data_IF_927796962527
#
_entry.id   IF_927796962527
#
_cell.length_a   1.000
_cell.length_b   1.000
_cell.length_c   1.000
_cell.angle_alpha   90.00
_cell.angle_beta   90.00
_cell.angle_gamma   90.00
#
_symmetry.space_group_name_H-M   'P 1'
#
loop_
_entity.id
_entity.type
_entity.pdbx_description
1 polymer ?
#
# COMPACT_ATOMS: atom_id res chain seq x y z
N UNK A 1 -8.63 -21.57 3.30
CA UNK A 1 -7.45 -22.39 2.75
C UNK A 1 -7.61 -23.45 2.59
N UNK A 2 -8.25 -24.58 2.76
CA UNK A 2 -8.22 -26.01 1.82
C UNK A 2 -8.05 -26.28 0.07
N UNK A 3 -9.17 -25.03 0.40
CA UNK A 3 -9.16 -25.10 -1.60
C UNK A 3 -7.91 -24.63 -2.14
N UNK A 4 -7.19 -23.81 -1.24
CA UNK A 4 -5.67 -23.19 -1.65
C UNK A 4 -4.49 -24.08 -2.32
N UNK A 5 -4.63 -24.97 -0.62
CA UNK A 5 -3.85 -25.93 -0.32
C UNK A 5 -4.09 -26.89 -1.62
N UNK A 6 -5.11 -27.71 -1.81
CA UNK A 6 -5.26 -28.43 -3.05
C UNK A 6 -4.94 -27.96 -3.99
N UNK A 7 -4.80 -26.67 -4.69
CA UNK A 7 -4.70 -25.56 -5.44
C UNK A 7 -3.07 -25.37 -5.86
N UNK A 8 -2.48 -25.84 -4.87
CA UNK A 8 -1.09 -25.68 -4.50
C UNK A 8 -0.62 -24.32 -4.60
N UNK A 9 -1.65 -23.84 -4.53
CA UNK A 9 -1.37 -21.99 -3.68
C UNK A 9 -1.14 -22.02 -2.64
N UNK A 10 0.17 -21.44 -2.40
CA UNK A 10 1.06 -20.58 -0.87
C UNK A 10 -0.05 -19.39 -0.34
N UNK A 11 -0.35 -19.62 1.02
CA UNK A 11 -0.82 -18.69 1.83
C UNK A 11 -0.11 -18.31 2.96
N UNK A 12 0.07 -17.13 3.63
CA UNK A 12 0.60 -17.14 4.57
C UNK A 12 -0.59 -16.19 5.24
N UNK A 13 -0.84 -16.35 6.63
CA UNK A 13 -1.03 -15.66 7.43
C UNK A 13 -0.81 -15.01 8.89
N UNK A 14 -1.02 -13.28 8.55
CA UNK A 14 0.12 -12.31 9.16
C UNK A 14 -0.50 -11.87 10.34
N UNK A 15 0.20 -12.41 11.66
CA UNK A 15 -0.35 -11.64 12.77
C UNK A 15 -0.55 -10.64 13.44
N UNK A 16 -0.39 -9.29 12.03
CA UNK A 16 -1.21 -7.97 12.27
C UNK A 16 -1.55 -7.91 10.55
N UNK A 17 -1.78 -6.47 10.31
CA UNK A 17 -2.55 -6.82 9.14
C UNK A 17 -1.41 -7.12 7.83
N UNK A 18 -2.16 -7.47 7.08
CA UNK A 18 -1.63 -8.09 5.81
C UNK A 18 -0.77 -7.13 4.80
N UNK A 19 -1.73 -5.84 4.79
CA UNK A 19 -0.89 -5.03 3.97
C UNK A 19 0.19 -4.53 4.39
N UNK A 20 0.85 -4.12 5.34
CA UNK A 20 2.05 -3.87 6.07
C UNK A 20 3.11 -5.32 5.86
N UNK A 21 2.40 -6.49 5.85
CA UNK A 21 3.70 -7.63 5.54
C UNK A 21 4.09 -7.76 3.76
N UNK A 22 2.35 -7.61 3.10
CA UNK A 22 2.87 -7.37 1.66
C UNK A 22 3.88 -6.05 1.50
N UNK A 23 3.65 -5.07 1.58
CA UNK A 23 4.14 -3.83 1.99
C UNK A 23 5.95 -4.66 2.12
N UNK A 24 6.26 -4.99 3.22
CA UNK A 24 7.34 -5.15 3.71
C UNK A 24 8.14 -6.14 2.56
N UNK A 25 6.80 -6.97 2.11
CA UNK A 25 7.86 -8.06 0.81
C UNK A 25 8.25 -7.23 -0.47
N UNK A 26 7.35 -6.59 -0.91
CA UNK A 26 7.37 -5.17 -1.80
C UNK A 26 8.71 -4.53 -2.24
N UNK A 27 8.91 -3.65 -0.56
CA UNK A 27 10.42 -3.24 -0.51
C UNK A 27 11.75 -3.83 -0.48
N UNK A 28 11.27 -5.34 0.50
CA UNK A 28 12.32 -6.12 0.34
C UNK A 28 12.93 -6.36 -0.98
N UNK A 29 12.13 -6.32 -2.03
CA UNK A 29 11.93 -7.38 -3.27
C UNK A 29 12.13 -8.55 -3.42
N UNK A 30 11.27 -8.94 -2.09
CA UNK A 30 10.92 -10.25 -2.08
C UNK A 30 9.70 -11.14 -2.82
N UNK A 31 9.12 -10.37 -3.77
CA UNK A 31 7.80 -10.35 -4.63
C UNK A 31 8.46 -9.32 -5.46
N UNK A 32 7.62 -9.02 -6.49
CA UNK A 32 7.86 -8.64 -7.59
C UNK A 32 6.98 -6.95 -7.57
N UNK A 33 6.06 -7.18 -7.19
CA UNK A 33 4.52 -5.93 -6.81
C UNK A 33 3.63 -7.25 -5.90
N UNK A 34 2.38 -5.84 -5.26
CA UNK A 34 1.42 -6.72 -5.06
C UNK A 34 0.00 -6.32 -5.61
N UNK A 35 -0.92 -7.29 -5.75
CA UNK A 35 -2.34 -7.14 -6.02
C UNK A 35 -3.60 -6.56 -5.17
N UNK A 36 -3.99 -5.26 -4.60
CA UNK A 36 -4.70 -4.83 -3.54
C UNK A 36 -5.64 -3.73 -4.64
N UNK A 37 -6.58 -3.66 -3.95
CA UNK A 37 -7.36 -2.69 -4.77
C UNK A 37 -7.46 -1.27 -3.10
N UNK A 38 -6.43 -2.03 -2.04
CA UNK A 38 -6.84 -0.88 -0.99
C UNK A 38 -5.78 0.17 -1.26
N UNK A 39 -5.89 1.66 -1.23
CA UNK A 39 -5.46 2.89 -1.35
C UNK A 39 -3.39 2.73 -0.86
N UNK A 40 -4.06 2.48 0.67
CA UNK A 40 -2.80 2.38 1.69
C UNK A 40 -1.76 1.52 1.38
N UNK A 41 -1.93 1.22 0.58
CA UNK A 41 -0.12 0.09 -0.43
C UNK A 41 0.50 0.90 -0.87
N UNK A 42 0.29 2.14 -1.36
CA UNK A 42 0.99 2.82 -2.03
C UNK A 42 1.58 4.28 -0.95
N UNK A 43 0.86 4.48 0.29
CA UNK A 43 1.04 4.72 1.26
C UNK A 43 2.35 4.03 2.07
N UNK A 44 1.70 2.99 2.18
CA UNK A 44 2.86 1.90 2.76
C UNK A 44 4.45 1.37 1.83
N UNK A 45 4.12 2.20 0.57
CA UNK A 45 5.54 2.27 -0.52
C UNK A 45 5.82 1.35 -0.83
N UNK A 46 4.64 0.44 -1.20
CA UNK A 46 4.93 -0.65 -2.40
C UNK A 46 4.94 0.34 -3.84
N UNK A 47 6.20 -0.24 -4.53
CA UNK A 47 6.74 0.31 -5.55
C UNK A 47 5.59 0.12 -6.77
N UNK A 48 5.18 -1.21 -7.03
CA UNK A 48 3.90 -1.63 -7.78
C UNK A 48 3.26 -2.48 -7.12
N UNK A 49 1.83 -2.07 -7.86
CA UNK A 49 0.92 -2.24 -7.58
C UNK A 49 -0.55 -2.44 -8.69
N UNK A 50 -0.78 -3.50 -8.94
CA UNK A 50 -1.46 -4.21 -9.41
C UNK A 50 -3.20 -3.83 -8.63
N UNK A 51 -4.47 -3.42 -9.60
CA UNK A 51 -5.75 -3.16 -8.71
C UNK A 51 -6.58 -3.81 -10.25
N UNK A 52 -8.03 -3.54 -9.97
CA UNK A 52 -8.92 -3.59 -10.55
C UNK A 52 -9.18 -4.82 -11.53
N UNK A 53 -8.77 -6.05 -10.91
CA UNK A 53 -8.33 -7.17 -12.02
C UNK A 53 -9.96 -7.23 -12.22
N UNK A 54 -10.08 -7.50 -13.25
CA UNK A 54 -11.20 -8.06 -14.52
C UNK A 54 -11.13 -9.39 -14.84
N UNK A 55 -11.20 -10.30 -14.40
CA UNK A 55 -11.15 -12.01 -14.83
C UNK A 55 -12.09 -11.56 -16.13
N UNK A 56 -13.02 -11.34 -16.38
CA UNK A 56 -13.95 -11.40 -17.15
C UNK A 56 -13.58 -10.66 -18.78
N UNK A 57 -12.68 -9.70 -18.56
CA UNK A 57 -12.03 -8.73 -19.32
C UNK A 57 -10.49 -9.29 -19.38
N UNK A 58 -10.05 -9.94 -19.09
CA UNK A 58 -8.91 -10.15 -18.77
C UNK A 58 -7.51 -9.14 -18.59
N UNK A 59 -8.01 -8.17 -18.03
CA UNK A 59 -7.54 -6.76 -17.92
C UNK A 59 -6.95 -6.58 -16.26
N UNK A 60 -5.91 -5.63 -15.72
CA UNK A 60 -5.61 -5.39 -14.28
C UNK A 60 -5.05 -3.77 -14.49
N UNK A 61 -5.37 -3.04 -13.95
CA UNK A 61 -4.56 -2.09 -13.99
C UNK A 61 -2.98 -1.90 -12.82
N UNK A 62 -1.89 -1.21 -13.57
CA UNK A 62 -0.59 -1.58 -13.23
C UNK A 62 -0.42 -0.03 -13.23
N UNK A 63 -0.01 0.19 -11.63
CA UNK A 63 0.70 1.31 -11.11
C UNK A 63 2.36 1.48 -10.49
N UNK A 64 2.72 1.56 -11.57
CA UNK A 64 4.56 2.44 -11.04
C UNK A 64 4.75 3.23 -9.93
N UNK A 65 4.22 3.16 -8.94
CA UNK A 65 4.47 4.58 -7.58
C UNK A 65 5.90 5.25 -7.79
N UNK A 66 6.85 4.53 -8.07
CA UNK A 66 8.05 5.64 -8.50
C UNK A 66 7.88 6.33 -9.74
N UNK A 67 7.56 5.92 -10.84
CA UNK A 67 7.56 6.89 -12.13
C UNK A 67 6.17 7.37 -11.70
N UNK A 68 5.09 7.73 -10.83
CA UNK A 68 3.82 8.33 -10.58
C UNK A 68 4.83 9.32 -9.54
N UNK A 69 5.62 8.86 -8.91
CA UNK A 69 6.52 9.98 -7.95
C UNK A 69 7.30 10.85 -8.98
N UNK A 70 7.83 10.11 -9.31
CA UNK A 70 8.74 11.34 -10.30
C UNK A 70 8.34 12.13 -10.99
N UNK A 71 6.76 11.66 -11.82
CA UNK A 71 6.05 12.48 -12.46
C UNK A 71 5.28 14.01 -11.84
N UNK A 72 5.23 13.69 -10.59
CA UNK A 72 4.66 14.15 -9.57
C UNK A 72 5.62 15.27 -9.00
N UNK A 73 6.39 15.20 -9.89
CA UNK A 73 7.98 16.11 -8.82
C UNK A 73 8.10 15.88 -6.98
N UNK A 74 7.90 14.69 -6.30
CA UNK A 74 7.59 14.57 -5.22
C UNK A 74 8.77 13.57 -4.82
N UNK A 75 8.76 13.34 -3.28
CA UNK A 75 9.19 12.92 -2.83
C UNK A 75 8.49 11.95 -2.08
N UNK A 76 9.10 10.73 -1.64
CA UNK A 76 7.67 9.78 -1.14
C UNK A 76 7.80 9.96 0.76
N UNK A 77 8.03 10.65 1.06
CA UNK A 77 7.93 11.64 2.21
C UNK A 77 7.11 12.75 2.57
N UNK A 78 7.07 13.49 1.24
CA UNK A 78 6.13 14.10 0.46
C UNK A 78 4.41 13.69 0.33
N UNK A 79 4.63 12.75 -0.65
CA UNK A 79 3.79 11.88 -0.66
C UNK A 79 2.78 11.00 0.31
N UNK A 80 3.66 10.48 1.32
CA UNK A 80 2.85 10.28 2.21
C UNK A 80 2.08 11.71 3.44
N UNK A 81 2.83 12.43 3.10
CA UNK A 81 2.65 13.85 4.28
C UNK A 81 1.45 14.13 3.28
N UNK A 82 1.22 14.33 2.15
CA UNK A 82 0.05 14.98 1.92
C UNK A 82 -1.38 13.42 1.89
N UNK A 83 -1.17 12.32 2.02
CA UNK A 83 -2.07 10.89 2.09
C UNK A 83 -2.33 11.59 2.89
N UNK A 84 -1.21 11.28 4.60
CA UNK A 84 -2.04 11.62 5.59
C UNK A 84 -3.07 12.77 5.78
N UNK A 85 -2.18 13.90 5.36
CA UNK A 85 -2.76 15.16 5.56
C UNK A 85 -4.45 15.42 4.79
N UNK A 86 -4.72 14.42 3.46
CA UNK A 86 -5.90 14.57 2.96
C UNK A 86 -6.55 13.43 3.58
N UNK A 87 -6.68 12.78 4.44
CA UNK A 87 -7.19 11.56 5.26
C UNK A 87 -6.75 10.08 4.85
N UNK A 88 -6.81 9.34 5.69
CA UNK A 88 -6.75 8.21 6.00
C UNK A 88 -7.55 7.12 6.67
N UNK A 89 -7.73 5.90 6.57
CA UNK A 89 -8.80 5.30 7.66
C UNK A 89 -8.50 5.51 8.83
N UNK A 90 -7.24 6.09 9.25
CA UNK A 90 -6.93 6.19 10.66
C UNK A 90 -6.85 7.94 11.41
N UNK A 91 -7.40 8.60 10.28
CA UNK A 91 -7.89 10.15 10.83
C UNK A 91 -8.77 10.74 9.80
N UNK A 92 -10.08 9.96 10.15
CA UNK A 92 -11.17 10.67 9.36
C UNK A 92 -11.88 11.82 9.84
N UNK A 93 -11.90 12.34 10.80
CA UNK A 93 -12.09 13.51 10.80
C UNK A 93 -11.36 14.88 11.07
N UNK A 94 -9.99 14.68 11.09
CA UNK A 94 -8.97 15.82 11.24
C UNK A 94 -8.33 16.12 10.02
N UNK A 95 -8.83 16.14 8.15
CA UNK A 95 -8.17 16.03 7.60
C UNK A 95 -8.93 16.97 6.23
N UNK A 96 -8.20 17.18 5.45
CA UNK A 96 -8.11 18.37 4.19
C UNK A 96 -8.73 17.69 2.96
N UNK A 97 -9.33 18.44 1.73
CA UNK A 97 -9.43 17.40 1.04
C UNK A 97 -8.78 17.17 0.04
N UNK A 98 -7.79 16.37 -0.84
CA UNK A 98 -6.86 15.86 -1.49
C UNK A 98 -6.49 17.42 -2.37
N UNK A 99 -7.53 18.42 -2.81
CA UNK A 99 -7.64 19.28 -3.74
C UNK A 99 -6.92 20.44 -2.90
N UNK A 100 -6.84 20.34 -1.73
CA UNK A 100 -7.03 21.74 -0.98
C UNK A 100 -5.25 21.29 -0.41
N UNK A 101 -5.12 19.96 0.00
CA UNK A 101 -3.85 19.61 0.15
C UNK A 101 -2.66 19.78 -0.79
N UNK A 102 -3.08 19.94 -1.92
CA UNK A 102 -2.36 19.77 -3.44
C UNK A 102 -2.24 21.34 -3.74
N UNK A 103 -3.12 22.27 -2.94
CA UNK A 103 -2.75 23.12 -3.65
C UNK A 103 -1.95 23.91 -2.35
N UNK A 104 -1.81 23.67 -1.20
CA UNK A 104 -1.05 23.83 -0.15
C UNK A 104 0.50 23.34 -0.24
N UNK A 105 0.56 21.99 -0.86
CA UNK A 105 1.61 21.79 -1.25
C UNK A 105 2.38 22.40 -2.39
N UNK A 106 1.26 22.91 -3.80
CA UNK A 106 2.36 23.80 -4.51
C UNK A 106 2.82 25.23 -3.72
N UNK A 107 2.43 25.60 -2.51
CA UNK A 107 2.47 26.73 -1.69
C UNK A 107 3.76 26.56 -1.74
N UNK A 108 3.90 25.29 -1.04
CA UNK A 108 5.28 24.99 -0.12
C UNK A 108 6.40 25.00 -0.61
N UNK A 109 6.23 24.10 -2.39
CA UNK A 109 7.18 23.92 -3.29
C UNK A 109 7.42 25.45 -3.90
N UNK A 110 6.69 26.38 -3.78
CA UNK A 110 7.32 28.25 -4.16
C UNK A 110 8.12 28.42 -2.90
N UNK A 111 7.57 28.41 -1.86
CA UNK A 111 8.27 28.38 -0.55
C UNK A 111 10.04 27.97 -0.36
N UNK A 112 10.00 26.70 -1.02
CA UNK A 112 11.11 25.81 -0.93
C UNK A 112 12.28 26.10 -2.36
N UNK A 113 11.35 26.61 -3.12
CA UNK A 113 12.39 27.30 -4.59
C UNK A 113 13.31 27.99 -4.10
N UNK A 114 13.00 29.23 -3.05
CA UNK A 114 13.79 30.46 -2.37
C UNK A 114 14.96 29.82 -1.41
N UNK A 115 16.18 29.81 -2.32
CA UNK A 115 17.28 29.64 -1.41
C UNK A 115 18.11 29.98 -0.17
N UNK A 116 17.20 31.22 0.18
CA UNK A 116 16.87 32.20 1.29
C UNK A 116 16.05 31.24 2.50
N UNK A 117 15.42 30.27 1.90
CA UNK A 117 14.19 30.14 3.24
C UNK A 117 14.16 28.58 3.78
N UNK A 118 14.42 28.19 4.88
CA UNK A 118 14.58 27.33 5.86
C UNK A 118 14.41 26.26 5.08
N UNK A 119 14.94 25.27 4.61
CA UNK A 119 14.78 23.51 4.24
C UNK A 119 13.97 22.92 5.74
N UNK A 120 12.78 22.36 4.94
CA UNK A 120 12.10 21.99 6.03
C UNK A 120 10.94 20.74 5.59
N UNK A 121 10.24 19.93 6.15
CA UNK A 121 9.50 18.72 6.03
C UNK A 121 8.25 19.54 5.41
N UNK A 122 7.51 18.93 4.56
CA UNK A 122 6.07 19.85 4.07
C UNK A 122 4.92 19.81 5.10
N UNK A 123 5.26 19.05 5.96
CA UNK A 123 3.88 18.90 7.13
C UNK A 123 4.43 19.90 8.18
N UNK A 124 5.24 20.07 8.10
CA UNK A 124 6.28 21.35 9.37
C UNK A 124 5.59 22.24 8.91
N UNK A 125 6.36 22.71 7.29
CA UNK A 125 5.66 23.61 7.20
C UNK A 125 3.92 24.66 7.17
N UNK A 126 3.68 23.08 6.91
CA UNK A 126 2.08 23.56 7.23
C UNK A 126 1.78 23.86 8.46
N UNK A 127 2.41 22.89 9.38
CA UNK A 127 1.76 23.54 10.46
C UNK A 127 2.14 24.71 11.47
N UNK A 128 3.68 25.20 10.91
CA UNK A 128 4.31 26.76 11.24
C UNK A 128 2.81 27.68 10.12
N UNK A 129 2.57 27.69 9.24
CA UNK A 129 2.36 28.72 7.99
C UNK A 129 0.61 28.29 8.02
N UNK A 130 0.12 27.67 8.47
CA UNK A 130 -1.47 27.27 8.08
C UNK A 130 -2.24 26.64 9.58
N UNK A 131 -3.25 26.58 9.54
CA UNK A 131 -4.40 26.50 10.27
C UNK A 131 -4.68 24.64 9.96
N UNK A 132 -4.41 24.17 8.88
CA UNK A 132 -4.53 22.67 8.51
C UNK A 132 -4.16 21.37 9.41
N UNK A 133 -3.14 21.88 10.35
CA UNK A 133 -2.38 20.96 11.41
C UNK A 133 -2.67 21.45 12.57
N UNK A 134 -3.76 21.67 12.77
CA UNK A 134 -3.86 21.95 14.26
C UNK A 134 -3.69 21.39 15.86
N UNK A 135 -3.44 20.16 15.33
CA UNK A 135 -2.59 18.68 15.95
C UNK A 135 -1.27 18.19 15.59
N UNK A 136 -0.31 18.97 16.14
CA UNK A 136 0.42 18.44 15.06
C UNK A 136 1.36 16.95 15.84
N UNK A 137 1.14 16.61 17.34
CA UNK A 137 1.55 15.19 17.48
C UNK A 137 0.70 14.21 17.19
N UNK A 138 -0.57 14.35 16.76
CA UNK A 138 -2.04 13.84 16.78
C UNK A 138 -1.37 13.51 14.60
N UNK A 139 -1.29 14.21 13.92
CA UNK A 139 -0.67 14.40 12.65
C UNK A 139 0.83 13.26 12.63
N UNK A 140 1.07 13.68 13.28
CA UNK A 140 2.97 12.36 13.35
C UNK A 140 2.46 11.58 13.83
N UNK A 141 1.44 11.00 14.78
CA UNK A 141 1.46 9.94 15.53
C UNK A 141 0.55 8.74 14.60
N UNK A 142 -0.10 9.61 13.48
CA UNK A 142 -0.88 8.92 12.02
C UNK A 142 0.14 8.90 10.84
N UNK A 143 0.75 9.73 11.10
CA UNK A 143 2.41 9.59 9.84
C UNK A 143 3.06 8.23 10.27
N UNK A 144 3.38 7.88 11.38
CA UNK A 144 4.31 6.86 11.91
C UNK A 144 3.61 5.20 11.56
N UNK A 145 2.12 5.38 11.25
CA UNK A 145 1.56 4.19 11.18
C UNK A 145 2.08 3.58 9.37
N UNK A 146 2.36 4.78 8.95
CA UNK A 146 2.45 3.98 7.17
C UNK A 146 4.24 4.16 7.25
N UNK A 147 5.03 4.72 8.42
CA UNK A 147 6.40 4.27 8.64
C UNK A 147 6.86 2.56 8.86
N UNK A 148 6.85 2.02 8.05
CA UNK A 148 7.38 0.31 8.24
C UNK A 148 8.47 -0.05 8.52
N UNK A 149 9.04 0.93 9.74
CA UNK A 149 10.78 0.86 10.39
C UNK A 149 10.84 -0.24 10.94
N UNK A 150 9.90 -0.77 11.34
CA UNK A 150 9.99 -2.35 12.25
C UNK A 150 9.20 -3.39 11.76
N UNK A 151 9.19 -4.39 10.49
CA UNK A 151 9.06 -5.76 10.58
C UNK A 151 10.03 -6.82 11.44
N UNK A 152 9.72 -6.92 11.95
CA UNK A 152 10.25 -8.53 12.81
C UNK A 152 10.65 -9.39 11.28
N UNK A 153 11.99 -8.96 10.80
CA UNK A 153 13.04 -10.18 9.78
C UNK A 153 12.71 -11.48 9.94
N UNK A 154 12.70 -11.98 10.87
CA UNK A 154 12.32 -13.38 11.25
C UNK A 154 10.67 -14.04 10.24
N UNK A 155 9.85 -13.12 10.53
CA UNK A 155 8.73 -13.64 9.48
C UNK A 155 9.11 -13.39 8.26
N UNK A 156 9.66 -12.50 7.37
CA UNK A 156 9.72 -12.15 6.08
C UNK A 156 10.87 -13.45 5.79
N UNK A 157 12.03 -13.95 6.35
CA UNK A 157 12.49 -14.73 5.58
C UNK A 157 12.12 -16.80 5.58
N UNK A 158 11.31 -16.44 6.53
CA UNK A 158 10.12 -18.44 6.56
C UNK A 158 9.10 -18.52 5.57
N UNK A 159 9.17 -17.24 5.05
CA UNK A 159 7.87 -17.35 3.69
C UNK A 159 8.39 -17.84 2.41
N UNK A 160 7.83 -19.11 2.27
CA UNK A 160 7.90 -19.68 0.95
C UNK A 160 7.24 -19.70 -0.26
N UNK A 161 8.04 -19.27 -1.34
CA UNK A 161 7.37 -18.83 -2.56
C UNK A 161 7.04 -19.96 -3.45
N UNK A 162 7.56 -20.99 -2.94
CA UNK A 162 7.75 -22.43 -3.90
C UNK A 162 6.46 -22.69 -4.56
N UNK A 163 6.00 -22.32 -5.38
CA UNK A 163 4.94 -23.37 -6.18
C UNK A 163 4.21 -24.76 -5.35
N UNK A 164 3.66 -25.29 -5.49
CA UNK A 164 3.50 -27.04 -4.70
C UNK A 164 2.00 -27.30 -5.94
N UNK A 165 2.31 -28.54 -6.41
CA UNK A 165 2.08 -29.40 -7.66
C UNK A 165 0.44 -29.61 -7.33
N UNK A 166 -0.60 -28.64 -8.48
CA UNK A 166 -1.82 -29.32 -7.85
C UNK A 166 -2.34 -30.40 -7.54
N UNK A 167 -3.26 -30.88 -6.56
CA UNK A 167 -3.53 -32.24 -5.73
C UNK A 167 -5.20 -32.35 -6.78
N UNK A 168 -5.09 -32.71 -7.71
CA UNK A 168 -6.15 -32.56 -8.74
C UNK A 168 -7.21 -34.11 -8.14
N UNK A 169 -7.01 -34.96 -7.80
CA UNK A 169 -8.15 -35.70 -7.08
C UNK A 169 -8.85 -35.12 -5.73
N UNK A 170 -8.28 -34.22 -4.81
CA UNK A 170 -8.74 -33.96 -3.53
C UNK A 170 -8.87 -32.75 -4.21
N UNK A 171 -8.55 -32.09 -5.28
CA UNK A 171 -9.15 -30.39 -5.29
C UNK A 171 -11.20 -31.03 -6.12
N UNK A 172 -11.35 -32.29 -6.84
CA UNK A 172 -12.27 -32.63 -7.48
C UNK A 172 -12.93 -32.90 -6.49
N UNK A 173 -12.54 -33.80 -5.74
CA UNK A 173 -13.71 -34.31 -4.59
C UNK A 173 -13.87 -33.21 -3.54
N UNK A 174 -13.19 -32.14 -2.92
CA UNK A 174 -13.62 -31.04 -2.22
C UNK A 174 -14.37 -30.30 -3.33
N UNK A 175 -14.34 -29.49 -4.04
CA UNK A 175 -15.49 -29.01 -5.32
C UNK A 175 -16.92 -29.76 -5.37
N UNK A 176 -16.54 -31.38 -5.51
CA UNK A 176 -17.80 -32.19 -5.78
C UNK A 176 -19.02 -31.77 -4.65
N UNK A 177 -17.97 -32.17 -2.78
CA UNK A 177 -18.92 -31.65 -2.14
C UNK A 177 -19.67 -30.32 -2.05
N UNK A 178 -19.11 -29.53 -2.19
CA UNK A 178 -19.73 -28.16 -2.71
C UNK A 178 -20.56 -28.10 -3.64
N UNK A 179 -20.95 -29.43 -4.77
CA UNK A 179 -21.80 -28.91 -5.78
C UNK A 179 -21.46 -28.74 -7.04
N UNK A 180 -19.90 -28.51 -7.01
CA UNK A 180 -19.72 -28.21 -8.53
C UNK A 180 -19.21 -29.59 -9.41
N UNK A 181 -20.17 -29.62 -10.52
CA UNK A 181 -20.36 -31.15 -11.22
C UNK A 181 -18.85 -31.01 -12.80
N UNK A 182 -18.33 -31.38 -12.42
CA UNK A 182 -17.32 -31.72 -13.49
C UNK A 182 -18.32 -32.59 -15.07
N UNK A 183 -17.57 -32.16 -15.86
CA UNK A 183 -18.19 -32.74 -17.34
C UNK A 183 -16.97 -33.75 -17.35
N UNK A 184 -16.83 -35.29 -17.58
CA UNK A 184 -15.87 -35.90 -18.10
C UNK A 184 -15.92 -35.92 -19.49
N UNK A 185 -14.63 -35.20 -19.31
CA UNK A 185 -13.75 -34.82 -21.15
C UNK A 185 -13.47 -36.38 -21.85
#
# INVERSE_FOLDING_TARGET
KTLMEYYGVKYYVATGEADHLIAHLVKSKKVWGCLSDDMDMFVYGCTRVYRHISLLNHTVIYYDTTAILHDLEMTFDEFCEIMVMSGTDYNIHNNTSIHETIKIFTQYKKYMKNKKNKKMSFHLWVSQNTEYIPDYDEFLNHYKIFKLDKFEEPVVNNISFKYEPIQRDKLQEFLTNYGFIFCSS
#
